data_IF_467650319629
#
_entry.id   IF_467650319629
#
_cell.length_a   1.000
_cell.length_b   1.000
_cell.length_c   1.000
_cell.angle_alpha   90.00
_cell.angle_beta   90.00
_cell.angle_gamma   90.00
#
_symmetry.space_group_name_H-M   'P 1'
#
loop_
_entity.id
_entity.type
_entity.pdbx_description
1 polymer ?
#
# COMPACT_ATOMS: atom_id res chain seq x y z
N UNK A 1 11.54 -25.01 -2.10
CA UNK A 1 11.59 -24.89 -0.66
C UNK A 1 13.14 -24.63 -0.13
N UNK A 2 13.07 -24.22 1.47
CA UNK A 2 14.02 -24.15 1.84
C UNK A 2 14.86 -25.54 2.25
N UNK A 3 16.02 -24.80 2.55
CA UNK A 3 17.13 -26.06 3.39
C UNK A 3 16.55 -26.32 4.81
N UNK A 4 16.89 -27.45 5.37
CA UNK A 4 16.41 -28.11 6.27
C UNK A 4 17.21 -26.61 7.72
N UNK A 5 18.32 -26.08 7.55
CA UNK A 5 19.45 -25.12 8.37
C UNK A 5 18.24 -23.77 8.10
N UNK A 6 17.55 -23.63 7.05
CA UNK A 6 16.81 -22.18 6.84
C UNK A 6 15.40 -22.22 7.44
N UNK A 7 14.85 -23.69 7.61
CA UNK A 7 14.05 -24.17 8.28
C UNK A 7 14.45 -24.04 9.76
N UNK A 8 15.11 -24.80 10.20
CA UNK A 8 15.44 -24.24 11.36
C UNK A 8 15.77 -22.99 12.13
N UNK A 9 16.48 -22.26 11.35
CA UNK A 9 16.33 -20.78 11.29
C UNK A 9 15.21 -20.27 11.99
N UNK A 10 13.92 -20.29 11.16
CA UNK A 10 12.51 -19.61 10.88
C UNK A 10 12.44 -20.34 12.40
N UNK A 11 12.20 -21.67 13.20
CA UNK A 11 11.69 -22.35 14.23
C UNK A 11 12.73 -21.33 15.48
N UNK A 12 14.25 -21.17 15.57
CA UNK A 12 14.79 -20.37 16.48
C UNK A 12 14.43 -18.93 16.75
N UNK A 13 14.40 -18.62 15.46
CA UNK A 13 13.95 -16.61 15.34
C UNK A 13 12.51 -16.31 15.83
N UNK A 14 11.73 -17.20 15.69
CA UNK A 14 9.97 -17.43 15.48
C UNK A 14 9.77 -16.44 17.29
N UNK A 15 9.98 -16.93 17.96
CA UNK A 15 9.58 -16.33 19.54
C UNK A 15 9.98 -15.10 19.52
N UNK A 16 11.47 -14.83 19.00
CA UNK A 16 12.18 -13.60 19.10
C UNK A 16 11.49 -12.41 17.97
N UNK A 17 10.94 -12.95 16.90
CA UNK A 17 10.32 -12.01 16.03
C UNK A 17 9.11 -12.06 16.28
N UNK A 18 8.12 -12.63 16.96
CA UNK A 18 7.13 -12.12 17.66
C UNK A 18 7.06 -10.98 18.60
N UNK A 19 8.27 -10.99 19.34
CA UNK A 19 8.61 -9.75 20.14
C UNK A 19 8.82 -8.59 19.80
N UNK A 20 9.74 -8.58 18.51
CA UNK A 20 10.07 -7.87 18.00
C UNK A 20 8.83 -6.95 17.29
N UNK A 21 7.91 -7.76 16.43
CA UNK A 21 6.91 -7.59 16.09
C UNK A 21 5.94 -6.19 16.85
N UNK A 22 5.58 -7.04 18.49
CA UNK A 22 5.10 -6.23 19.60
C UNK A 22 5.79 -4.91 19.93
N UNK A 23 7.11 -5.00 19.79
CA UNK A 23 8.01 -3.54 19.85
C UNK A 23 8.24 -2.46 18.93
N UNK A 24 7.71 -2.98 17.66
CA UNK A 24 7.85 -2.71 16.61
C UNK A 24 5.52 -1.47 16.12
N UNK A 25 5.10 -2.49 16.22
CA UNK A 25 3.53 -2.57 16.07
C UNK A 25 3.33 -1.32 17.20
N UNK A 26 3.74 -1.07 18.37
CA UNK A 26 3.65 -0.30 19.61
C UNK A 26 4.33 1.56 19.03
N UNK A 27 5.01 1.37 17.91
CA UNK A 27 5.57 2.26 17.94
C UNK A 27 4.30 3.09 16.93
N UNK A 28 3.62 4.47 17.16
CA UNK A 28 2.77 4.59 16.28
C UNK A 28 3.32 5.78 15.04
N UNK A 29 2.72 5.39 14.19
CA UNK A 29 3.39 5.82 12.58
C UNK A 29 2.12 6.52 11.15
N UNK A 30 1.74 6.85 11.72
CA UNK A 30 0.78 7.56 10.43
C UNK A 30 1.44 8.40 9.29
N UNK A 31 0.94 7.16 7.91
CA UNK A 31 1.59 7.85 6.69
C UNK A 31 2.21 9.75 6.88
N UNK A 32 3.26 9.84 6.43
CA UNK A 32 4.08 11.00 6.71
C UNK A 32 4.63 11.62 7.94
N UNK A 33 4.36 10.37 9.25
CA UNK A 33 5.18 10.44 10.45
C UNK A 33 5.42 9.27 10.68
N UNK A 34 6.42 8.39 10.17
CA UNK A 34 7.04 7.20 10.09
C UNK A 34 8.69 6.97 10.72
N UNK A 35 9.06 8.37 10.90
CA UNK A 35 10.29 8.75 11.65
C UNK A 35 10.48 7.66 12.80
N UNK A 36 10.14 7.68 13.40
CA UNK A 36 10.12 6.45 14.93
C UNK A 36 10.02 5.34 14.54
N UNK A 37 9.49 4.65 13.36
CA UNK A 37 9.67 3.72 13.39
C UNK A 37 11.15 3.01 12.44
N UNK A 38 11.06 4.12 11.55
CA UNK A 38 12.44 4.34 10.43
C UNK A 38 13.62 4.12 11.61
N UNK A 39 13.84 5.27 12.16
CA UNK A 39 14.88 4.97 13.09
C UNK A 39 15.03 4.02 14.07
N UNK A 40 13.61 2.93 14.22
CA UNK A 40 13.76 1.97 15.14
C UNK A 40 13.87 1.00 14.63
N UNK A 41 13.99 0.88 13.16
CA UNK A 41 14.40 -0.25 12.19
C UNK A 41 15.67 -0.06 11.85
N UNK A 42 16.66 1.09 11.65
CA UNK A 42 17.33 1.89 11.30
C UNK A 42 19.05 1.52 12.75
N UNK A 43 18.15 1.58 14.03
CA UNK A 43 18.96 0.91 14.37
C UNK A 43 19.27 -0.29 15.59
N UNK A 44 18.07 -1.24 14.96
CA UNK A 44 17.88 -2.57 15.02
C UNK A 44 19.21 -3.27 13.87
N UNK A 45 19.08 -2.62 12.74
CA UNK A 45 19.88 -3.42 11.72
C UNK A 45 21.22 -2.96 12.02
N UNK A 46 21.88 -1.81 12.78
CA UNK A 46 23.15 -1.16 13.01
C UNK A 46 23.71 -2.26 14.10
N UNK A 47 22.82 -2.62 14.99
CA UNK A 47 23.35 -2.98 16.22
C UNK A 47 23.75 -4.72 15.46
N UNK A 48 23.48 -5.50 14.50
CA UNK A 48 23.16 -6.47 13.62
C UNK A 48 24.83 -6.60 12.98
N UNK A 49 25.28 -4.62 13.04
CA UNK A 49 26.12 -4.59 11.27
C UNK A 49 25.73 -4.80 10.03
N UNK A 50 24.60 -4.26 9.73
CA UNK A 50 23.76 -4.35 8.66
C UNK A 50 24.12 -2.59 8.60
N UNK A 51 24.39 -2.55 6.68
CA UNK A 51 24.53 -1.10 6.78
C UNK A 51 23.35 -0.43 6.20
N UNK A 52 22.87 0.41 6.34
CA UNK A 52 21.05 1.05 6.00
C UNK A 52 21.29 2.61 5.89
N UNK A 53 20.49 2.85 5.20
CA UNK A 53 20.76 4.35 4.85
C UNK A 53 18.73 4.70 4.99
N UNK A 54 18.74 5.98 5.34
CA UNK A 54 16.96 6.46 5.29
C UNK A 54 17.09 7.55 4.33
N UNK A 55 16.43 7.34 3.67
CA UNK A 55 15.98 8.46 2.44
C UNK A 55 15.08 9.40 2.79
N UNK A 56 15.12 10.68 1.85
CA UNK A 56 14.36 11.78 2.33
C UNK A 56 12.27 11.67 2.31
N UNK A 57 12.70 10.31 2.23
CA UNK A 57 11.01 10.03 2.04
C UNK A 57 10.59 9.17 3.25
N UNK A 58 12.02 8.76 4.22
CA UNK A 58 11.89 8.38 5.63
C UNK A 58 11.93 6.54 5.23
N UNK A 59 11.79 6.16 3.91
CA UNK A 59 12.18 5.02 3.63
C UNK A 59 13.57 4.13 3.95
N UNK A 60 13.32 2.85 4.84
CA UNK A 60 14.73 2.94 5.50
C UNK A 60 15.53 1.50 3.98
N UNK A 61 16.96 1.80 4.03
CA UNK A 61 17.27 0.98 2.39
C UNK A 61 18.54 0.61 2.52
N UNK A 62 18.34 -0.60 1.78
CA UNK A 62 19.06 -1.94 2.07
C UNK A 62 19.29 -1.96 0.75
N UNK A 63 20.81 -1.56 0.60
CA UNK A 63 21.60 -2.09 -0.94
C UNK A 63 22.24 -3.05 -1.37
N UNK A 64 22.37 -3.94 -2.10
CA UNK A 64 23.19 -5.13 -1.77
C UNK A 64 23.25 -5.47 -3.07
N UNK A 65 24.03 -4.62 -3.90
CA UNK A 65 24.46 -4.42 -5.79
C UNK A 65 25.20 -3.18 -6.39
N UNK A 66 25.76 -3.50 -7.19
CA UNK A 66 26.56 -2.59 -8.12
C UNK A 66 25.85 -1.78 -9.24
N UNK A 67 26.68 -0.74 -9.16
CA UNK A 67 26.07 0.85 -9.93
C UNK A 67 25.26 0.73 -11.09
N UNK A 68 25.80 -0.63 -11.87
CA UNK A 68 25.51 -1.21 -13.19
C UNK A 68 24.30 -2.49 -12.91
N UNK A 69 24.02 -3.00 -12.10
CA UNK A 69 23.80 -4.04 -11.89
C UNK A 69 22.03 -4.08 -12.16
N UNK A 70 21.12 -4.65 -12.41
CA UNK A 70 19.59 -5.40 -12.73
C UNK A 70 19.15 -5.63 -10.76
N UNK A 71 18.40 -5.09 -10.99
CA UNK A 71 17.98 -5.31 -9.54
C UNK A 71 16.35 -6.22 -9.12
N UNK A 72 16.35 -6.63 -8.17
CA UNK A 72 15.18 -7.34 -7.75
C UNK A 72 14.69 -6.55 -6.06
N UNK A 73 13.76 -5.82 -6.35
CA UNK A 73 13.06 -5.14 -5.12
C UNK A 73 11.95 -5.63 -4.01
N UNK A 74 12.67 -6.27 -3.14
CA UNK A 74 11.49 -6.04 -2.05
C UNK A 74 11.47 -5.52 -0.90
N UNK A 75 9.86 -5.27 -0.64
CA UNK A 75 9.51 -4.02 0.60
C UNK A 75 8.05 -4.72 1.19
N UNK A 76 7.86 -3.65 2.28
CA UNK A 76 6.89 -3.21 3.44
C UNK A 76 6.82 -2.08 3.71
N UNK A 77 5.69 -1.72 4.02
CA UNK A 77 5.38 -0.36 4.47
C UNK A 77 5.39 0.15 5.87
N UNK A 78 5.84 0.86 6.34
CA UNK A 78 5.93 1.38 8.35
C UNK A 78 4.60 2.19 8.65
N UNK A 79 4.30 2.84 7.67
CA UNK A 79 2.68 3.38 8.13
C UNK A 79 1.84 2.21 8.33
N UNK A 80 0.32 3.18 9.54
CA UNK A 80 -0.55 2.73 9.58
C UNK A 80 -1.69 3.80 9.42
N UNK A 81 -2.82 3.20 8.94
CA UNK A 81 -3.97 4.19 8.83
C UNK A 81 -4.81 5.21 10.02
N UNK A 82 -3.89 4.87 11.26
CA UNK A 82 -4.55 5.02 12.65
C UNK A 82 -3.63 6.57 12.39
N UNK A 83 -4.29 7.81 12.75
CA UNK A 83 -3.76 8.98 12.77
C UNK A 83 -2.99 9.19 14.52
N UNK A 84 -3.02 7.94 15.60
CA UNK A 84 -2.86 7.94 16.36
C UNK A 84 -1.14 8.22 16.62
N UNK A 85 -0.61 9.50 17.65
CA UNK A 85 0.99 9.95 17.85
C UNK A 85 1.08 9.13 19.09
N UNK A 86 0.33 8.76 20.07
CA UNK A 86 0.62 7.80 21.66
C UNK A 86 1.01 6.31 20.80
N UNK A 87 1.36 5.94 21.97
CA UNK A 87 1.88 4.15 21.70
C UNK A 87 0.84 3.65 21.51
N UNK A 88 0.55 2.81 20.24
CA UNK A 88 -0.48 1.36 20.37
C UNK A 88 -0.27 0.27 20.83
N UNK A 89 -1.85 0.08 21.44
CA UNK A 89 -1.64 -1.15 22.62
C UNK A 89 -1.87 -2.20 21.73
N UNK A 90 -1.02 -2.91 22.11
CA UNK A 90 -0.63 -4.31 21.38
C UNK A 90 -1.31 -5.39 22.49
N UNK A 91 -1.84 -6.74 22.68
CA UNK A 91 -2.10 -7.62 23.28
C UNK A 91 -2.15 -8.87 22.80
N UNK A 92 -1.49 -9.96 23.45
CA UNK A 92 -1.50 -11.06 22.78
C UNK A 92 -2.71 -12.35 23.81
N UNK A 93 -3.63 -13.06 22.93
CA UNK A 93 -4.59 -14.00 23.54
C UNK A 93 -4.26 -15.15 22.89
N UNK A 94 -3.79 -16.23 23.46
CA UNK A 94 -3.38 -17.38 23.24
C UNK A 94 -2.39 -17.24 21.77
N UNK A 95 -2.91 -17.76 20.80
CA UNK A 95 -2.48 -17.92 19.34
C UNK A 95 -2.30 -16.32 18.47
N UNK A 96 -2.94 -15.54 18.87
CA UNK A 96 -3.96 -14.25 18.30
C UNK A 96 -2.88 -12.97 18.94
N UNK A 97 -2.39 -12.87 17.69
CA UNK A 97 -1.71 -11.04 19.05
C UNK A 97 -3.08 -10.05 18.15
N UNK A 98 -3.38 -8.93 18.97
CA UNK A 98 -4.13 -8.05 18.27
C UNK A 98 -3.30 -6.78 18.86
N UNK A 99 -3.99 -5.99 17.52
CA UNK A 99 -4.01 -4.59 17.85
C UNK A 99 -4.00 -3.63 16.44
N UNK A 100 -3.75 -2.23 16.14
CA UNK A 100 -3.70 -1.70 15.21
C UNK A 100 -2.63 -1.91 14.45
N UNK A 101 -2.92 -1.84 12.69
CA UNK A 101 -1.38 -2.14 12.14
C UNK A 101 -0.12 -3.26 12.27
N UNK A 102 -1.06 -4.58 13.39
CA UNK A 102 0.01 -5.65 13.92
C UNK A 102 -0.05 -6.60 12.42
N UNK A 103 -0.93 -6.96 11.59
CA UNK A 103 -1.35 -7.25 10.31
C UNK A 103 -0.63 -6.27 9.30
N UNK A 104 -1.34 -5.22 9.08
CA UNK A 104 -0.94 -4.81 7.80
C UNK A 104 -0.12 -3.06 8.44
N UNK A 105 0.60 -3.31 7.81
CA UNK A 105 2.12 -3.85 7.81
C UNK A 105 2.87 -4.80 8.57
N UNK A 106 2.78 -4.01 9.79
CA UNK A 106 3.74 -4.67 10.89
C UNK A 106 4.92 -5.85 10.37
N UNK A 107 4.03 -6.70 10.14
CA UNK A 107 4.30 -8.35 10.74
C UNK A 107 5.08 -8.86 9.83
N UNK A 108 4.75 -8.40 8.35
CA UNK A 108 5.19 -8.68 7.03
C UNK A 108 6.78 -7.79 6.94
N UNK A 109 6.75 -6.44 7.41
CA UNK A 109 8.30 -5.43 7.76
C UNK A 109 9.13 -6.75 8.67
N UNK A 110 8.58 -7.27 9.52
CA UNK A 110 8.98 -7.78 11.11
C UNK A 110 9.98 -8.96 10.13
N UNK A 111 9.37 -10.17 9.45
CA UNK A 111 9.30 -11.11 8.48
C UNK A 111 10.63 -10.44 7.80
N UNK A 112 10.79 -9.65 7.08
CA UNK A 112 11.62 -8.98 6.25
C UNK A 112 13.03 -8.22 6.66
N UNK A 113 12.63 -7.57 7.96
CA UNK A 113 13.84 -7.41 9.11
C UNK A 113 14.80 -8.58 9.15
N UNK A 114 13.95 -10.07 9.78
CA UNK A 114 14.46 -11.03 9.77
C UNK A 114 15.40 -12.07 8.43
N UNK A 115 14.40 -12.03 7.48
CA UNK A 115 15.49 -12.35 6.84
C UNK A 115 16.44 -11.56 6.10
N UNK A 116 16.76 -9.95 5.89
CA UNK A 116 17.54 -9.26 5.74
C UNK A 116 18.90 -9.76 6.74
N UNK A 117 18.59 -9.64 8.00
CA UNK A 117 19.28 -10.76 8.74
C UNK A 117 20.12 -12.22 8.47
N UNK A 118 18.98 -12.70 8.36
CA UNK A 118 19.95 -14.30 7.73
C UNK A 118 20.21 -14.22 6.67
N UNK A 119 20.24 -13.29 5.41
CA UNK A 119 21.17 -13.06 4.18
C UNK A 119 22.34 -12.18 4.83
N UNK A 120 22.68 -11.33 5.51
CA UNK A 120 23.97 -10.89 6.40
C UNK A 120 24.23 -11.57 6.59
N UNK A 121 23.66 -12.41 7.69
CA UNK A 121 24.47 -13.68 9.28
C UNK A 121 25.49 -14.70 7.91
N UNK A 122 24.93 -15.16 7.32
CA UNK A 122 25.02 -16.05 6.43
C UNK A 122 26.02 -15.41 4.67
N UNK A 123 26.23 -14.43 4.86
CA UNK A 123 27.09 -13.46 3.91
C UNK A 123 26.50 -13.96 2.47
N UNK A 124 25.35 -14.33 2.34
CA UNK A 124 24.87 -14.47 0.72
C UNK A 124 24.71 -13.21 0.10
N UNK A 125 24.92 -13.67 -1.51
CA UNK A 125 25.03 -13.18 -2.75
C UNK A 125 24.46 -13.33 -3.78
N UNK A 126 23.45 -12.50 -3.95
CA UNK A 126 22.72 -12.72 -5.34
C UNK A 126 23.34 -12.58 -6.99
N UNK A 127 23.07 -13.63 -7.41
CA UNK A 127 23.24 -13.04 -9.43
C UNK A 127 22.91 -11.98 -9.26
N UNK A 128 21.56 -11.36 -9.04
CA UNK A 128 20.98 -10.13 -9.20
C UNK A 128 20.81 -9.36 -8.17
N UNK A 129 21.30 -8.18 -8.04
CA UNK A 129 21.10 -6.87 -7.37
C UNK A 129 19.90 -7.05 -6.75
N UNK A 130 19.97 -6.64 -5.01
CA UNK A 130 19.09 -6.87 -4.43
C UNK A 130 18.53 -5.44 -3.87
N UNK A 131 17.55 -5.10 -3.07
CA UNK A 131 17.60 -3.70 -2.87
C UNK A 131 15.97 -3.90 -1.81
N UNK A 132 15.95 -3.85 -0.91
CA UNK A 132 15.72 -4.15 0.18
C UNK A 132 14.97 -2.91 0.57
N UNK A 133 13.58 -2.53 0.91
CA UNK A 133 13.10 -1.28 1.19
C UNK A 133 11.89 -1.48 2.62
N UNK A 134 11.77 -0.60 3.81
CA UNK A 134 10.86 -0.40 4.34
C UNK A 134 10.48 0.73 4.25
N UNK A 135 9.56 0.91 3.01
CA UNK A 135 8.94 1.83 2.72
C UNK A 135 7.86 2.96 3.56
N UNK A 136 7.57 3.72 3.47
CA UNK A 136 6.21 4.47 4.05
C UNK A 136 5.14 5.10 3.04
N UNK A 137 4.28 5.87 3.61
CA UNK A 137 3.44 6.57 3.00
C UNK A 137 2.62 5.24 1.76
N UNK A 138 2.56 4.35 2.24
CA UNK A 138 1.98 3.21 1.28
C UNK A 138 -0.01 3.56 1.61
N UNK A 139 -0.32 4.01 3.13
CA UNK A 139 -1.63 4.26 3.56
C UNK A 139 -2.51 4.87 2.86
N UNK A 140 -3.46 5.00 2.54
CA UNK A 140 -4.59 6.39 2.84
C UNK A 140 -4.32 7.37 1.15
N UNK A 141 -3.57 8.28 2.25
CA UNK A 141 -3.22 9.78 1.19
C UNK A 141 -1.69 9.86 1.19
N UNK A 142 -0.89 8.52 1.69
CA UNK A 142 0.53 8.38 1.46
C UNK A 142 1.06 8.22 -0.20
N UNK A 143 -0.51 7.78 -0.39
CA UNK A 143 -0.37 7.01 -1.82
C UNK A 143 0.92 6.84 -2.83
N UNK A 144 1.31 5.48 -1.84
CA UNK A 144 2.83 5.18 -1.93
C UNK A 144 3.47 5.96 -2.50
N UNK A 145 4.09 6.95 -1.89
CA UNK A 145 5.00 7.83 -2.01
C UNK A 145 6.52 7.52 -1.62
N UNK A 146 7.01 6.42 -0.89
CA UNK A 146 7.84 6.07 -0.27
C UNK A 146 8.12 5.04 -1.34
N UNK A 147 7.24 4.16 -1.60
CA UNK A 147 7.58 3.35 -2.87
C UNK A 147 8.06 4.02 -4.31
N UNK A 148 6.88 5.14 -4.60
CA UNK A 148 7.28 5.48 -5.73
C UNK A 148 8.75 6.14 -5.83
N UNK A 149 9.04 6.57 -4.76
CA UNK A 149 10.46 7.58 -4.91
C UNK A 149 11.43 6.60 -5.55
N UNK A 150 11.33 5.24 -4.66
CA UNK A 150 12.07 4.03 -5.02
C UNK A 150 12.23 3.80 -6.12
N UNK A 151 11.28 3.90 -6.41
CA UNK A 151 10.58 2.92 -8.13
C UNK A 151 11.12 4.41 -9.38
N UNK A 152 10.81 5.36 -8.96
CA UNK A 152 11.44 6.45 -10.36
C UNK A 152 13.02 6.48 -10.51
N UNK A 153 13.69 6.13 -8.95
CA UNK A 153 15.32 6.43 -9.01
C UNK A 153 15.37 4.80 -9.79
N UNK A 154 15.22 3.89 -9.36
CA UNK A 154 16.06 2.68 -10.00
C UNK A 154 14.69 1.57 -11.44
N UNK A 155 13.78 2.31 -11.75
CA UNK A 155 12.60 1.96 -12.56
C UNK A 155 13.09 1.44 -14.26
N UNK A 156 14.66 1.68 -14.35
CA UNK A 156 15.45 1.25 -15.46
C UNK A 156 16.10 -0.03 -14.87
N UNK A 157 15.96 -0.30 -14.05
CA UNK A 157 17.24 -1.49 -13.56
C UNK A 157 16.26 -2.63 -12.21
N UNK A 158 14.80 -2.30 -12.23
CA UNK A 158 13.95 -2.82 -11.60
C UNK A 158 13.55 -3.99 -12.77
N UNK A 159 14.05 -5.47 -12.25
CA UNK A 159 13.50 -6.51 -13.17
C UNK A 159 12.13 -7.22 -12.24
N UNK A 160 12.19 -7.31 -11.42
CA UNK A 160 10.95 -7.56 -10.41
C UNK A 160 11.24 -6.62 -9.32
N UNK A 161 9.81 -6.99 -8.52
CA UNK A 161 9.27 -6.29 -7.71
C UNK A 161 8.04 -7.17 -6.85
N UNK A 162 8.30 -7.11 -5.60
CA UNK A 162 7.79 -7.67 -4.92
C UNK A 162 8.01 -7.12 -2.90
N UNK A 163 6.11 -6.73 -2.91
CA UNK A 163 5.36 -6.31 -1.82
C UNK A 163 5.17 -6.97 -1.02
N UNK A 164 5.63 -7.02 0.06
CA UNK A 164 5.10 -7.81 1.08
C UNK A 164 3.99 -7.39 2.16
N UNK A 165 2.60 -7.81 1.83
CA UNK A 165 1.54 -6.88 2.67
C UNK A 165 0.52 -7.74 2.21
N UNK A 166 -0.55 -7.84 3.10
CA UNK A 166 -1.96 -8.38 2.84
C UNK A 166 -1.61 -9.77 3.58
N UNK A 167 -2.17 -10.46 2.92
CA UNK A 167 -2.49 -12.04 3.50
C UNK A 167 -2.00 -13.41 3.04
N UNK A 168 -1.63 -14.66 3.04
CA UNK A 168 -1.12 -15.78 2.55
C UNK A 168 -1.94 -16.39 1.81
N UNK A 169 -3.31 -16.34 1.72
CA UNK A 169 -4.29 -16.96 1.05
C UNK A 169 -4.20 -15.92 -0.60
N UNK A 170 -3.49 -14.88 -1.12
CA UNK A 170 -3.81 -13.90 -1.76
C UNK A 170 -1.96 -13.94 -2.26
N UNK A 171 -2.43 -13.35 -3.72
CA UNK A 171 -1.37 -13.27 -4.65
C UNK A 171 -1.90 -12.01 -5.46
N UNK A 172 -1.53 -10.37 -5.14
CA UNK A 172 -2.18 -9.73 -5.60
C UNK A 172 -0.78 -9.01 -7.25
N UNK A 173 -1.66 -9.55 -8.07
CA UNK A 173 -1.15 -9.62 -9.38
C UNK A 173 -1.61 -8.59 -10.69
N UNK A 174 -2.94 -7.26 -10.08
CA UNK A 174 -2.97 -6.24 -10.87
C UNK A 174 -3.66 -5.12 -10.02
N UNK A 175 -3.03 -4.13 -10.19
CA UNK A 175 -2.90 -2.87 -9.97
C UNK A 175 -4.53 -2.10 -9.84
N UNK A 176 -5.23 -1.77 -8.57
CA UNK A 176 -6.38 -1.25 -8.87
C UNK A 176 -5.78 0.51 -8.65
N UNK A 177 -6.20 1.19 -9.65
CA UNK A 177 -5.54 2.36 -9.75
C UNK A 177 -6.57 3.52 -9.33
N UNK A 178 -6.37 4.16 -8.73
CA UNK A 178 -7.31 4.93 -8.39
C UNK A 178 -7.13 6.87 -7.96
N UNK A 179 -8.13 7.78 -8.43
CA UNK A 179 -8.25 8.82 -8.05
C UNK A 179 -8.86 9.66 -7.33
N UNK A 180 -8.73 10.70 -6.13
CA UNK A 180 -9.03 10.90 -5.22
C UNK A 180 -9.78 12.55 -5.00
N UNK A 181 -10.63 13.24 -4.96
CA UNK A 181 -10.70 14.49 -5.34
C UNK A 181 -11.46 14.66 -4.18
N UNK A 182 -11.28 16.38 -3.44
CA UNK A 182 -12.69 17.34 -2.60
C UNK A 182 -13.03 18.09 -3.71
N UNK A 183 -13.85 18.48 -3.38
CA UNK A 183 -14.69 19.36 -4.52
C UNK A 183 -15.50 20.37 -3.42
N UNK A 184 -15.20 21.62 -3.75
CA UNK A 184 -15.42 22.66 -2.68
C UNK A 184 -16.30 23.79 -3.62
N UNK A 185 -17.63 23.58 -3.54
CA UNK A 185 -18.08 24.86 -4.21
C UNK A 185 -18.68 26.17 -3.00
N UNK A 186 -17.90 27.27 -3.62
CA UNK A 186 -18.00 28.53 -2.95
C UNK A 186 -19.80 29.55 -3.89
N UNK A 187 -20.06 29.84 -3.09
CA UNK A 187 -21.32 30.82 -3.52
C UNK A 187 -21.13 31.95 -2.28
N UNK A 188 -22.00 33.40 -2.48
CA UNK A 188 -21.94 34.73 -1.91
C UNK A 188 -22.90 33.97 -0.70
N UNK A 189 -23.92 32.99 -0.35
CA UNK A 189 -24.54 32.89 0.26
C UNK A 189 -25.99 34.34 0.56
N UNK A 190 -26.44 33.85 1.75
CA UNK A 190 -27.69 34.90 2.12
C UNK A 190 -29.06 34.30 2.78
N UNK A 191 -29.43 35.17 2.67
CA UNK A 191 -31.06 35.03 4.06
C UNK A 191 -32.43 34.39 2.58
N UNK A 192 -32.49 32.89 2.64
CA UNK A 192 -33.34 32.04 1.98
C UNK A 192 -34.42 32.85 1.59
N UNK A 193 -35.07 33.83 1.72
CA UNK A 193 -36.10 34.83 1.36
C UNK A 193 -36.02 36.04 1.07
N UNK A 194 -34.78 36.63 1.25
CA UNK A 194 -34.62 38.26 0.98
C UNK A 194 -33.80 38.32 -0.37
N UNK A 195 -32.92 37.45 0.27
CA UNK A 195 -31.94 36.92 -1.39
C UNK A 195 -32.42 36.03 -2.21
N UNK A 196 -33.52 35.79 -2.13
CA UNK A 196 -34.11 34.06 -3.23
C UNK A 196 -33.65 33.93 -4.35
N UNK A 197 -32.69 33.66 -5.17
CA UNK A 197 -32.46 33.59 -6.51
C UNK A 197 -31.40 33.57 -6.87
N UNK A 198 -30.32 33.99 -5.69
CA UNK A 198 -28.55 33.74 -5.89
C UNK A 198 -28.67 32.47 -5.85
N UNK A 199 -27.01 32.34 -6.37
CA UNK A 199 -26.65 30.75 -6.19
C UNK A 199 -26.32 30.39 -4.61
N UNK A 200 -26.78 28.91 -4.43
CA UNK A 200 -26.31 27.92 -3.63
C UNK A 200 -25.85 26.89 -3.83
N UNK A 201 -24.71 26.77 -2.69
CA UNK A 201 -23.58 26.10 -2.64
C UNK A 201 -24.09 24.28 -2.92
N UNK A 202 -24.68 24.07 -1.89
CA UNK A 202 -25.18 23.08 -2.14
C UNK A 202 -26.45 22.62 -3.29
N UNK A 203 -26.91 23.50 -3.95
CA UNK A 203 -27.30 23.07 -5.26
C UNK A 203 -26.77 22.93 -6.12
N UNK A 204 -25.61 24.04 -6.24
CA UNK A 204 -24.53 23.94 -7.10
C UNK A 204 -24.21 22.41 -7.45
N UNK A 205 -23.25 21.77 -6.27
CA UNK A 205 -22.61 20.61 -5.71
C UNK A 205 -23.67 19.40 -6.39
N UNK A 206 -25.13 19.23 -5.35
CA UNK A 206 -25.78 18.54 -5.98
C UNK A 206 -26.11 18.29 -7.90
N UNK A 207 -26.04 18.99 -8.56
CA UNK A 207 -25.83 19.46 -10.09
C UNK A 207 -24.63 18.62 -10.24
N UNK A 208 -23.39 18.86 -10.18
CA UNK A 208 -22.58 18.31 -10.39
C UNK A 208 -22.19 16.78 -10.00
N UNK A 209 -23.29 16.22 -8.90
CA UNK A 209 -22.95 14.91 -8.53
C UNK A 209 -24.39 14.52 -9.23
N UNK A 210 -24.66 15.28 -9.88
CA UNK A 210 -25.95 14.10 -10.79
C UNK A 210 -25.40 13.99 -11.85
N UNK A 211 -24.35 14.88 -12.86
CA UNK A 211 -23.95 14.61 -13.67
C UNK A 211 -22.80 13.71 -13.61
N UNK A 212 -21.96 13.48 -12.39
CA UNK A 212 -21.13 12.60 -12.26
C UNK A 212 -21.74 11.07 -12.27
N UNK A 213 -22.89 10.93 -11.61
CA UNK A 213 -23.59 9.63 -11.59
C UNK A 213 -23.81 9.69 -12.67
N UNK A 214 -23.93 9.94 -13.95
CA UNK A 214 -24.46 10.06 -15.20
C UNK A 214 -23.31 9.46 -15.83
N UNK A 215 -22.20 9.86 -15.67
CA UNK A 215 -21.07 9.30 -16.63
C UNK A 215 -21.32 7.84 -17.21
N UNK A 216 -20.34 8.28 -18.49
CA UNK A 216 -20.41 6.30 -18.90
C UNK A 216 -18.94 5.84 -18.51
N UNK A 217 -19.30 4.35 -17.56
CA UNK A 217 -18.43 3.97 -16.82
C UNK A 217 -17.77 3.06 -18.16
N UNK A 218 -16.77 2.99 -18.20
CA UNK A 218 -15.78 2.29 -19.15
C UNK A 218 -16.08 0.49 -18.83
N UNK A 219 -16.13 -0.23 -20.06
CA UNK A 219 -16.26 -1.83 -19.48
C UNK A 219 -15.30 -2.89 -19.83
N UNK A 220 -14.31 -1.96 -20.08
CA UNK A 220 -13.31 -2.98 -20.51
C UNK A 220 -12.68 -3.69 -18.94
N UNK A 221 -12.61 -3.21 -17.92
CA UNK A 221 -12.28 -3.49 -16.90
C UNK A 221 -13.41 -3.15 -15.65
N UNK A 222 -13.34 -3.81 -14.62
CA UNK A 222 -14.13 -3.67 -13.31
C UNK A 222 -13.37 -1.57 -12.68
N UNK A 223 -14.93 -1.12 -13.27
CA UNK A 223 -14.65 0.42 -13.11
C UNK A 223 -15.79 1.11 -12.07
N UNK A 224 -15.28 1.79 -10.94
CA UNK A 224 -16.24 2.20 -9.89
C UNK A 224 -15.98 3.77 -9.53
N UNK A 225 -16.94 4.22 -9.35
CA UNK A 225 -16.89 5.55 -8.78
C UNK A 225 -17.58 5.70 -7.09
N UNK A 226 -17.11 6.38 -6.27
CA UNK A 226 -17.68 6.82 -5.21
C UNK A 226 -17.99 7.84 -4.76
N UNK A 227 -19.23 8.77 -4.27
CA UNK A 227 -19.57 9.80 -3.72
C UNK A 227 -18.82 9.45 -1.57
N UNK A 228 -18.13 9.57 -1.27
CA UNK A 228 -17.91 9.41 0.00
C UNK A 228 -18.24 9.80 1.86
N UNK A 229 -18.62 11.63 1.26
CA UNK A 229 -18.92 12.51 1.96
C UNK A 229 -19.05 13.46 1.31
N UNK A 230 -20.11 13.98 1.79
CA UNK A 230 -21.08 15.45 0.88
C UNK A 230 -21.32 16.40 2.59
N UNK A 231 -21.19 17.30 2.49
CA UNK A 231 -21.21 18.16 4.05
C UNK A 231 -21.51 19.32 3.47
N UNK A 232 -22.50 20.80 3.83
CA UNK A 232 -22.46 22.17 3.45
C UNK A 232 -23.91 22.72 3.70
N UNK A 233 -24.10 23.98 3.73
CA UNK A 233 -24.98 25.07 4.62
C UNK A 233 -24.48 24.91 6.05
N UNK A 234 -25.36 25.72 6.65
CA UNK A 234 -25.09 26.43 8.26
C UNK A 234 -26.52 26.09 9.05
N UNK A 235 -27.75 26.48 8.42
CA UNK A 235 -28.87 26.56 8.90
C UNK A 235 -29.87 26.47 7.98
N UNK A 236 -31.57 26.12 8.54
CA UNK A 236 -32.52 26.56 7.17
C UNK A 236 -33.17 27.30 6.48
N UNK A 237 -32.80 28.73 6.50
CA UNK A 237 -33.04 29.84 6.56
C UNK A 237 -31.66 30.44 6.20
N UNK A 238 -30.15 30.29 5.54
CA UNK A 238 -30.05 30.52 5.28
C UNK A 238 -29.41 29.78 3.65
N UNK A 239 -29.22 30.92 2.08
CA UNK A 239 -28.51 30.42 1.57
C UNK A 239 -27.23 29.49 1.98
N UNK A 240 -26.63 28.24 1.17
CA UNK A 240 -25.30 27.98 1.85
C UNK A 240 -23.94 28.57 0.54
N UNK A 241 -23.22 28.69 1.42
CA UNK A 241 -22.46 29.79 1.26
C UNK A 241 -21.04 28.40 0.87
N UNK A 242 -21.26 27.37 1.11
CA UNK A 242 -20.02 26.61 1.04
C UNK A 242 -20.34 25.22 1.13
N UNK A 243 -20.12 24.22 0.25
CA UNK A 243 -20.48 22.88 0.40
C UNK A 243 -19.32 21.88 -0.51
N UNK A 244 -19.38 20.67 0.27
CA UNK A 244 -18.02 19.71 0.16
C UNK A 244 -18.43 18.82 -0.21
N UNK A 245 -17.80 17.81 -1.23
CA UNK A 245 -18.16 16.44 -1.59
C UNK A 245 -16.44 15.94 -1.55
N UNK A 246 -16.27 14.26 -1.00
CA UNK A 246 -15.59 13.75 -1.33
C UNK A 246 -15.45 12.89 -2.50
N UNK A 247 -14.88 12.99 -4.17
CA UNK A 247 -15.15 12.13 -4.96
C UNK A 247 -13.82 11.04 -5.53
N UNK A 248 -13.80 9.61 -5.32
CA UNK A 248 -13.03 8.76 -6.34
C UNK A 248 -13.45 8.10 -7.49
N UNK A 249 -12.58 8.03 -8.20
CA UNK A 249 -13.16 6.72 -8.99
C UNK A 249 -11.94 5.58 -8.97
N UNK A 250 -12.23 4.40 -9.06
CA UNK A 250 -11.29 3.41 -9.32
C UNK A 250 -11.31 2.52 -10.49
N UNK A 251 -10.17 1.83 -11.26
CA UNK A 251 -9.74 0.85 -12.21
C UNK A 251 -8.50 0.05 -11.94
N UNK A 252 -8.71 -1.01 -12.33
CA UNK A 252 -7.47 -2.00 -12.81
C UNK A 252 -6.78 -1.19 -14.27
N UNK A 253 -7.61 -0.93 -15.15
CA UNK A 253 -6.60 -0.50 -15.99
C UNK A 253 -6.34 1.04 -16.39
N UNK A 254 -5.10 1.59 -16.35
CA UNK A 254 -5.21 3.07 -16.64
C UNK A 254 -5.66 3.89 -17.87
N UNK A 255 -6.02 3.39 -18.54
CA UNK A 255 -7.02 3.52 -19.89
C UNK A 255 -7.99 4.33 -19.41
N UNK A 256 -9.06 3.31 -18.66
CA UNK A 256 -10.26 3.26 -17.89
C UNK A 256 -10.24 4.54 -17.02
N UNK A 257 -9.41 4.63 -16.15
CA UNK A 257 -9.20 5.69 -15.20
C UNK A 257 -8.67 7.04 -15.89
N UNK A 258 -8.18 7.14 -17.42
CA UNK A 258 -7.94 8.38 -18.15
C UNK A 258 -9.21 8.33 -18.88
N UNK A 259 -10.38 7.62 -19.15
CA UNK A 259 -11.68 7.90 -19.23
C UNK A 259 -12.16 8.58 -18.41
N UNK A 260 -12.29 7.96 -17.11
CA UNK A 260 -13.12 8.64 -15.62
C UNK A 260 -12.58 10.00 -15.72
N UNK A 261 -11.11 10.70 -15.65
CA UNK A 261 -10.55 11.58 -15.61
C UNK A 261 -11.51 12.43 -16.59
N UNK A 262 -11.27 12.41 -18.14
CA UNK A 262 -11.33 13.14 -19.13
C UNK A 262 -13.04 13.40 -18.70
N UNK A 263 -13.83 12.52 -18.61
CA UNK A 263 -15.41 12.98 -17.80
C UNK A 263 -15.54 14.37 -16.74
N UNK A 264 -14.92 13.59 -15.69
CA UNK A 264 -14.70 14.09 -14.43
C UNK A 264 -14.64 15.81 -14.62
N UNK A 265 -13.30 15.62 -15.72
CA UNK A 265 -12.96 17.20 -15.79
C UNK A 265 -13.70 18.08 -17.04
N UNK A 266 -14.35 17.19 -17.81
CA UNK A 266 -15.19 18.23 -18.51
C UNK A 266 -16.68 18.10 -18.26
N UNK A 267 -17.31 17.66 -16.86
CA UNK A 267 -18.71 18.19 -16.25
C UNK A 267 -17.76 19.07 -15.48
N UNK A 268 -16.66 19.19 -14.08
CA UNK A 268 -16.28 20.29 -13.42
C UNK A 268 -15.96 21.61 -13.79
N UNK A 269 -15.34 21.82 -15.49
CA UNK A 269 -14.82 22.77 -16.28
C UNK A 269 -16.42 23.70 -15.94
N UNK A 270 -17.59 23.03 -15.86
CA UNK A 270 -18.96 23.56 -16.42
C UNK A 270 -18.96 25.09 -15.58
N UNK A 271 -18.37 24.75 -14.11
CA UNK A 271 -18.74 25.51 -12.78
C UNK A 271 -17.35 26.13 -12.39
N UNK A 272 -17.70 27.40 -12.24
CA UNK A 272 -16.19 28.50 -12.74
C UNK A 272 -16.34 28.77 -10.80
N UNK A 273 -17.33 28.54 -9.96
CA UNK A 273 -17.03 28.48 -8.45
C UNK A 273 -16.84 27.20 -7.51
N UNK A 274 -16.01 25.95 -8.65
CA UNK A 274 -15.95 25.10 -7.68
C UNK A 274 -14.25 24.45 -7.78
N UNK A 275 -13.62 24.93 -6.37
CA UNK A 275 -12.25 24.32 -6.28
C UNK A 275 -12.17 22.70 -6.13
N UNK A 276 -11.49 22.43 -7.00
CA UNK A 276 -10.97 21.45 -7.00
C UNK A 276 -9.33 20.92 -6.01
N UNK A 277 -9.19 20.28 -5.25
CA UNK A 277 -8.04 19.70 -4.71
C UNK A 277 -8.04 17.88 -5.28
N UNK A 278 -6.92 17.52 -5.49
CA UNK A 278 -6.50 16.36 -5.67
C UNK A 278 -5.88 15.48 -4.26
N UNK A 279 -6.95 14.84 -3.64
CA UNK A 279 -6.24 14.00 -2.19
C UNK A 279 -5.11 12.83 -2.63
N UNK A 280 -5.15 12.03 -3.63
CA UNK A 280 -4.54 11.00 -4.16
C UNK A 280 -4.26 10.75 -5.09
N UNK A 281 -3.30 9.76 -5.85
CA UNK A 281 -3.74 9.36 -7.56
C UNK A 281 -2.58 8.15 -6.60
N UNK A 282 -3.01 6.85 -7.57
CA UNK A 282 -2.61 5.49 -7.58
C UNK A 282 -2.98 5.18 -8.90
N UNK A 283 -1.62 4.90 -9.80
CA UNK A 283 -1.81 4.37 -10.92
C UNK A 283 -2.44 2.79 -11.03
N UNK A 284 -3.30 2.46 -12.25
CA UNK A 284 -3.83 1.33 -13.12
C UNK A 284 -2.07 0.63 -13.63
N UNK A 285 -2.77 -0.98 -13.71
CA UNK A 285 -1.73 -1.37 -14.76
C UNK A 285 -1.06 -0.55 -16.00
N UNK A 286 0.44 -0.93 -16.27
CA UNK A 286 0.61 0.00 -17.29
C UNK A 286 0.73 -1.48 -17.95
N UNK A 287 1.83 -0.79 -19.53
CA UNK A 287 2.20 -1.89 -20.43
C UNK A 287 2.83 -2.95 -19.91
N UNK A 288 2.36 -4.43 -19.81
CA UNK A 288 3.17 -5.43 -19.46
C UNK A 288 3.16 -6.48 -20.16
N UNK A 289 4.64 -7.07 -20.20
CA UNK A 289 4.73 -8.29 -21.43
C UNK A 289 3.87 -9.35 -20.50
N UNK A 290 2.83 -10.21 -21.04
CA UNK A 290 1.52 -10.71 -20.48
C UNK A 290 2.12 -12.15 -19.79
N UNK A 291 2.63 -12.26 -21.09
CA UNK A 291 3.56 -13.89 -20.29
C UNK A 291 5.06 -14.09 -19.83
N UNK A 292 5.47 -12.89 -19.75
CA UNK A 292 6.39 -12.80 -18.75
C UNK A 292 5.63 -12.79 -17.13
N UNK A 293 4.62 -11.85 -16.72
CA UNK A 293 4.19 -11.58 -15.76
C UNK A 293 3.72 -12.70 -15.50
N UNK A 294 2.85 -13.42 -16.10
CA UNK A 294 1.93 -14.47 -15.55
C UNK A 294 2.98 -15.87 -15.20
N UNK A 295 3.89 -16.16 -16.15
CA UNK A 295 4.77 -16.72 -15.49
C UNK A 295 5.78 -16.18 -13.88
N UNK A 296 5.90 -14.89 -13.89
CA UNK A 296 6.34 -14.52 -12.73
C UNK A 296 5.49 -14.78 -11.36
N UNK A 297 4.02 -14.41 -11.85
CA UNK A 297 3.27 -14.86 -10.46
C UNK A 297 2.90 -15.83 -10.69
N UNK A 298 2.78 -16.56 -11.67
CA UNK A 298 2.92 -18.77 -11.18
C UNK A 298 4.11 -18.77 -10.33
N UNK A 299 4.90 -18.93 -10.57
CA UNK A 299 6.18 -19.04 -9.84
C UNK A 299 6.25 -18.55 -8.36
N UNK A 300 5.92 -17.34 -8.35
CA UNK A 300 5.48 -16.98 -6.20
C UNK A 300 4.03 -17.80 -6.17
N UNK A 301 3.29 -17.86 -6.56
CA UNK A 301 2.21 -18.43 -6.43
C UNK A 301 2.94 -20.04 -5.90
N UNK A 302 3.74 -20.60 -6.80
CA UNK A 302 4.25 -22.25 -6.83
C UNK A 302 5.14 -22.05 -4.94
N UNK A 303 5.77 -20.88 -4.75
CA UNK A 303 6.79 -20.59 -4.00
C UNK A 303 5.97 -21.13 -2.24
N UNK A 304 4.82 -19.69 -2.72
CA UNK A 304 3.67 -19.68 -1.42
C UNK A 304 3.18 -21.21 -0.73
N UNK A 305 2.92 -22.21 -1.84
CA UNK A 305 2.19 -23.39 -1.60
C UNK A 305 3.23 -24.20 -1.45
N UNK A 306 4.32 -24.62 -1.37
CA UNK A 306 5.09 -24.71 -0.67
C UNK A 306 4.90 -25.11 1.08
N UNK A 307 4.74 -23.80 0.99
CA UNK A 307 4.44 -24.10 3.13
C UNK A 307 3.13 -23.85 3.49
N UNK A 308 2.13 -22.94 2.66
CA UNK A 308 0.66 -22.29 2.81
C UNK A 308 0.05 -23.27 1.97
N UNK A 309 -0.58 -24.34 2.42
CA UNK A 309 -1.42 -25.74 1.66
C UNK A 309 -2.56 -25.49 1.44
N UNK A 310 -3.09 -23.84 1.69
CA UNK A 310 -4.60 -23.68 1.29
C UNK A 310 -4.51 -23.04 -0.31
N UNK A 311 -5.77 -23.08 -0.88
CA UNK A 311 -5.51 -22.17 -1.76
C UNK A 311 -5.12 -20.28 -1.87
N UNK A 312 -4.75 -20.26 -3.15
CA UNK A 312 -4.01 -19.23 -3.20
C UNK A 312 -4.82 -18.04 -4.26
N UNK A 313 -5.54 -17.13 -3.39
CA UNK A 313 -6.34 -16.17 -4.42
C UNK A 313 -5.10 -15.51 -5.48
N UNK A 314 -5.32 -15.28 -7.06
CA UNK A 314 -4.90 -14.22 -7.77
C UNK A 314 -5.49 -12.51 -7.47
N UNK A 315 -5.81 -11.76 -7.11
CA UNK A 315 -6.54 -10.47 -7.04
C UNK A 315 -5.89 -9.07 -7.54
N UNK A 316 -6.82 -8.24 -7.26
CA UNK A 316 -6.46 -7.43 -8.22
C UNK A 316 -6.65 -5.85 -6.59
N UNK A 317 -5.93 -5.53 -6.26
CA UNK A 317 -5.42 -4.30 -5.09
C UNK A 317 -4.90 -3.43 -5.03
N UNK A 318 -5.34 -2.14 -4.44
CA UNK A 318 -4.54 -1.46 -4.53
C UNK A 318 -3.55 -1.13 -3.27
N UNK A 319 -2.08 -1.28 -3.84
CA UNK A 319 -1.14 -1.40 -2.83
C UNK A 319 0.36 -1.04 -3.66
N UNK A 320 1.20 -1.21 -2.90
CA UNK A 320 2.48 -0.68 -3.47
C UNK A 320 3.16 -1.15 -5.03
N UNK A 321 2.68 -2.42 -5.06
CA UNK A 321 2.49 -3.05 -6.42
C UNK A 321 2.35 -2.18 -7.71
N UNK A 322 1.38 -1.37 -7.24
CA UNK A 322 0.70 -0.40 -8.17
C UNK A 322 1.69 0.39 -9.04
N UNK A 323 2.97 0.86 -7.89
CA UNK A 323 3.62 1.99 -9.02
C UNK A 323 4.54 0.99 -9.91
N UNK A 324 5.18 -0.29 -9.59
CA UNK A 324 6.42 -1.12 -10.63
C UNK A 324 5.12 -1.58 -12.01
N UNK A 325 4.00 -1.96 -12.11
CA UNK A 325 3.09 -2.26 -12.26
C UNK A 325 3.00 -1.16 -13.44
N UNK A 326 2.62 0.01 -13.17
CA UNK A 326 2.48 1.16 -14.05
C UNK A 326 3.47 1.29 -14.92
N UNK A 327 4.87 1.39 -14.65
CA UNK A 327 6.13 1.12 -15.48
C UNK A 327 6.28 -0.18 -16.21
N UNK A 328 5.20 -1.23 -16.05
CA UNK A 328 5.48 -2.23 -17.11
C UNK A 328 6.46 -3.25 -16.83
N UNK A 329 6.72 -2.89 -15.10
CA UNK A 329 7.58 -3.94 -14.13
C UNK A 329 6.74 -5.33 -13.64
N UNK A 330 7.28 -6.46 -13.76
CA UNK A 330 6.50 -7.52 -13.04
C UNK A 330 6.31 -7.46 -11.80
N UNK A 331 5.34 -7.28 -10.83
CA UNK A 331 5.26 -6.60 -9.54
C UNK A 331 4.09 -8.03 -8.79
N UNK A 332 4.31 -8.17 -8.22
CA UNK A 332 3.04 -9.06 -6.80
C UNK A 332 3.22 -8.44 -5.29
N UNK A 333 1.89 -8.63 -4.84
CA UNK A 333 2.08 -8.25 -3.64
C UNK A 333 1.61 -9.51 -2.58
N UNK A 334 2.29 -9.91 -1.77
CA UNK A 334 2.32 -11.30 -0.70
C UNK A 334 2.24 -11.02 0.41
N UNK A 335 0.96 -11.15 1.43
CA UNK A 335 1.05 -11.29 2.42
C UNK A 335 1.78 -12.78 3.25
N UNK A 336 2.28 -12.28 4.51
CA UNK A 336 3.07 -13.85 5.06
C UNK A 336 2.48 -13.77 6.13
N UNK A 337 0.76 -13.77 6.93
CA UNK A 337 0.26 -13.91 7.71
C UNK A 337 -1.47 -14.16 7.24
N UNK A 338 -1.91 -14.61 7.98
CA UNK A 338 -3.61 -14.72 8.44
C UNK A 338 -3.87 -13.89 9.50
N UNK A 339 -5.06 -12.84 9.20
CA UNK A 339 -5.49 -12.32 10.38
C UNK A 339 -7.01 -11.67 9.59
N UNK A 340 -7.60 -10.70 10.44
CA UNK A 340 -8.64 -10.03 9.82
C UNK A 340 -8.65 -8.82 10.37
N UNK A 341 -9.81 -7.76 10.20
CA UNK A 341 -10.05 -6.44 10.54
C UNK A 341 -9.10 -5.75 10.07
N UNK A 342 -8.17 -5.70 9.50
CA UNK A 342 -7.27 -4.65 9.03
C UNK A 342 -7.78 -3.22 8.65
N UNK A 343 -7.08 -2.20 8.66
CA UNK A 343 -7.93 -1.11 9.22
C UNK A 343 -8.81 -0.73 10.43
N UNK A 344 -8.99 -1.35 11.41
CA UNK A 344 -9.55 -1.16 12.14
C UNK A 344 -8.51 -1.16 13.74
N UNK A 345 -8.96 -1.23 14.52
CA UNK A 345 -8.62 -0.95 16.37
C UNK A 345 -8.67 -2.62 17.21
N UNK A 346 -9.01 -3.41 16.24
CA UNK A 346 -9.67 -4.61 16.57
C UNK A 346 -8.67 -5.47 15.50
N UNK A 347 -7.82 -5.22 14.75
CA UNK A 347 -7.05 -5.80 13.78
C UNK A 347 -6.39 -6.88 14.29
N UNK A 348 -5.98 -8.28 14.05
CA UNK A 348 -5.21 -9.57 15.09
C UNK A 348 -4.64 -9.94 13.72
N UNK A 349 -3.83 -10.99 14.12
CA UNK A 349 -3.04 -12.06 13.33
C UNK A 349 -3.35 -13.42 14.41
N UNK A 350 -2.91 -14.72 13.34
CA UNK A 350 -2.99 -15.71 13.72
C UNK A 350 -1.36 -15.72 13.86
N UNK A 351 -0.81 -16.27 15.05
CA UNK A 351 0.70 -16.58 15.06
C UNK A 351 1.18 -18.39 14.60
N UNK A 352 0.53 -18.52 14.52
CA UNK A 352 0.78 -19.99 13.58
C UNK A 352 0.92 -19.50 12.14
N UNK A 353 -0.22 -18.91 11.45
CA UNK A 353 0.45 -18.44 10.11
C UNK A 353 1.28 -17.91 10.32
N UNK A 354 1.73 -16.65 10.86
CA UNK A 354 3.06 -15.98 11.51
C UNK A 354 3.89 -16.94 10.73
N UNK A 355 4.03 -17.99 11.53
CA UNK A 355 5.56 -18.77 11.70
C UNK A 355 5.64 -19.56 10.04
N UNK A 356 4.49 -19.70 9.32
CA UNK A 356 4.02 -20.12 7.87
C UNK A 356 4.58 -19.06 6.85
N UNK A 357 4.16 -18.09 7.05
CA UNK A 357 4.54 -17.21 6.27
C UNK A 357 6.32 -16.41 6.14
N UNK A 358 7.01 -16.49 7.52
CA UNK A 358 8.21 -16.60 7.50
C UNK A 358 9.00 -17.27 6.73
N UNK A 359 8.56 -18.58 6.65
CA UNK A 359 9.04 -19.41 5.64
C UNK A 359 8.66 -19.52 4.55
N UNK A 360 7.45 -18.87 4.11
CA UNK A 360 7.26 -18.25 2.62
C UNK A 360 7.82 -17.29 2.24
N UNK A 361 8.29 -16.18 3.21
CA UNK A 361 9.28 -15.03 2.61
C UNK A 361 10.79 -15.49 2.32
N UNK A 362 10.98 -16.22 3.41
CA UNK A 362 12.69 -16.85 3.16
C UNK A 362 12.54 -17.78 2.16
N UNK A 363 11.54 -18.43 1.57
CA UNK A 363 11.66 -19.26 0.48
C UNK A 363 11.35 -18.40 -0.92
N UNK A 364 10.74 -17.23 -0.97
CA UNK A 364 10.78 -16.26 -1.87
C UNK A 364 11.94 -15.75 -2.38
N UNK A 365 12.34 -14.91 -0.84
CA UNK A 365 13.84 -14.10 -1.60
C UNK A 365 14.94 -14.80 -1.37
N UNK A 366 15.39 -15.75 -1.03
CA UNK A 366 16.53 -16.94 -1.04
C UNK A 366 16.56 -17.40 -2.69
N UNK A 367 15.09 -17.85 -3.63
CA UNK A 367 15.88 -17.83 -4.60
C UNK A 367 16.51 -16.88 -5.47
N UNK A 368 16.75 -15.86 -4.97
CA UNK A 368 17.49 -14.77 -5.47
C UNK A 368 18.88 -15.06 -5.54
N UNK A 369 19.08 -15.75 -4.00
CA UNK A 369 20.64 -16.23 -4.13
C UNK A 369 20.97 -17.77 -4.25
N UNK A 370 20.28 -18.38 -4.78
CA UNK A 370 20.70 -19.71 -5.05
C UNK A 370 20.91 -19.77 -6.78
N UNK A 371 21.95 -21.14 -6.92
CA UNK A 371 22.13 -21.13 -8.12
C UNK A 371 21.07 -22.14 -9.35
#
# INVERSE_FOLDING_TARGET
>A
MLYKYEEDYVEQEADYSIELLKQLATIPAPSYHEEKRAQFCKQWFKERGIETTIDKMNNVVIKMFDDNQDIAVFCGHLDVVFADMEPLKITQKGNYLYGPGVGDDTANVVHLMQVIHYIHLHHLHGKTGILFVLNTCEEGLGNSNGCRYIVEQYKNRIKSFISFDGYLNQCTNSAVGSKRYRLTVHCQGGHSYADFGKENAIETLSKIMYELSHQQIPTEAKTTYNFGKIEGGTTINAIASTATLLYEYRSSMQNCLDIMEKQFQEIVSNYSNVEIEILGVRPGNGLLNQEKFEKFTDHNVRLIKEYYLDDVEKCANGTDSNIPLSYGICANTIGTLMGEKAHTYDEWIDLDSYKIGFKVMMNIILEYFRD
#
